data_IF_016037254754
#
_entry.id   IF_016037254754
#
_cell.length_a   1.000
_cell.length_b   1.000
_cell.length_c   1.000
_cell.angle_alpha   90.00
_cell.angle_beta   90.00
_cell.angle_gamma   90.00
#
_symmetry.space_group_name_H-M   'P 1'
#
loop_
_entity.id
_entity.type
_entity.pdbx_description
1 polymer ?
#
# COMPACT_ATOMS: atom_id res chain seq x y z
N UNK A 1 -11.30 -5.93 -23.47
CA UNK A 1 -10.17 -4.90 -24.32
C UNK A 1 -8.91 -4.40 -23.18
N UNK A 2 -7.99 -4.40 -23.10
CA UNK A 2 -7.01 -3.64 -22.43
C UNK A 2 -7.41 -1.89 -22.60
N UNK A 3 -7.04 -0.87 -22.12
CA UNK A 3 -7.09 0.13 -22.58
C UNK A 3 -5.28 0.62 -22.54
N UNK A 4 -4.61 1.54 -23.96
CA UNK A 4 -3.16 1.19 -24.29
C UNK A 4 -2.62 2.20 -22.90
N UNK A 5 -3.50 2.58 -22.33
CA UNK A 5 -2.98 3.49 -20.82
C UNK A 5 -2.97 2.51 -20.16
N UNK A 6 -3.61 1.33 -20.08
CA UNK A 6 -3.66 0.37 -18.99
C UNK A 6 -1.86 0.13 -18.92
N UNK A 7 -0.98 -0.34 -19.94
CA UNK A 7 0.38 -0.29 -19.74
C UNK A 7 1.25 -0.14 -18.54
N UNK A 8 0.71 1.41 -18.49
CA UNK A 8 1.56 2.17 -17.64
C UNK A 8 1.31 1.63 -16.16
N UNK A 9 0.10 0.49 -15.72
CA UNK A 9 -0.09 0.35 -13.91
C UNK A 9 0.85 -0.27 -13.93
N UNK A 10 1.54 -1.39 -14.17
CA UNK A 10 2.83 -1.99 -13.26
C UNK A 10 4.15 -1.39 -13.40
N UNK A 11 4.39 -0.15 -13.83
CA UNK A 11 5.41 0.59 -13.39
C UNK A 11 4.96 1.46 -12.43
N UNK A 12 3.61 1.89 -12.50
CA UNK A 12 3.28 2.90 -11.30
C UNK A 12 2.95 2.29 -10.58
N UNK A 13 2.50 0.64 -10.23
CA UNK A 13 2.60 0.15 -9.27
C UNK A 13 4.32 -0.82 -8.46
N UNK A 14 5.28 -0.91 -9.72
CA UNK A 14 6.96 -0.95 -9.41
C UNK A 14 7.14 0.96 -8.54
N UNK A 15 6.82 1.55 -8.62
CA UNK A 15 7.46 2.97 -8.55
C UNK A 15 6.48 3.03 -7.35
N UNK A 16 5.57 2.79 -6.79
CA UNK A 16 4.48 2.61 -5.67
C UNK A 16 5.05 1.81 -4.51
N UNK A 17 5.31 0.78 -4.71
CA UNK A 17 6.22 -0.18 -4.45
C UNK A 17 7.61 0.14 -3.85
N UNK A 18 8.61 0.62 -4.65
CA UNK A 18 9.77 1.29 -3.99
C UNK A 18 9.63 2.56 -2.73
N UNK A 19 8.79 3.50 -3.56
CA UNK A 19 8.33 4.39 -2.25
C UNK A 19 8.24 4.45 -0.76
N UNK A 20 6.96 2.67 -1.27
CA UNK A 20 6.75 2.44 0.16
C UNK A 20 7.83 1.54 0.98
N UNK A 21 8.56 0.40 0.28
CA UNK A 21 9.42 0.35 0.91
C UNK A 21 10.96 1.08 1.82
N UNK A 22 11.45 2.29 0.96
CA UNK A 22 12.09 3.24 1.35
C UNK A 22 11.52 3.61 2.69
N UNK A 23 9.61 3.94 2.50
CA UNK A 23 9.52 5.01 3.67
C UNK A 23 9.31 3.60 4.92
N UNK A 24 8.79 3.10 4.67
CA UNK A 24 8.64 1.51 5.88
C UNK A 24 10.34 1.32 6.30
N UNK A 25 11.48 1.20 5.56
CA UNK A 25 12.57 1.02 5.83
C UNK A 25 13.26 2.16 6.96
N UNK A 26 12.71 3.24 6.50
CA UNK A 26 13.08 4.49 7.50
C UNK A 26 12.05 4.70 8.13
N UNK A 27 11.51 3.95 8.47
CA UNK A 27 10.06 4.44 9.99
C UNK A 27 10.11 2.63 11.42
N UNK A 28 10.72 3.50 12.40
CA UNK A 28 11.56 2.63 13.55
C UNK A 28 10.52 2.00 14.09
N UNK A 29 8.87 2.44 13.91
CA UNK A 29 7.76 2.19 14.21
C UNK A 29 7.45 0.92 13.88
N UNK A 30 8.13 0.50 12.68
CA UNK A 30 7.79 -0.80 11.98
C UNK A 30 8.97 -1.84 11.84
N UNK A 31 8.42 -3.34 12.83
CA UNK A 31 8.97 -3.79 12.86
C UNK A 31 9.50 -4.81 11.92
N UNK A 32 8.65 -5.07 10.91
CA UNK A 32 8.57 -6.09 9.71
C UNK A 32 7.90 -5.88 8.49
N UNK A 33 8.00 -5.65 7.17
CA UNK A 33 6.42 -5.84 6.45
C UNK A 33 6.79 -6.89 5.59
N UNK A 34 5.37 -6.59 4.47
CA UNK A 34 5.81 -8.44 3.43
C UNK A 34 4.88 -7.71 2.33
N UNK A 35 5.16 -7.90 1.25
CA UNK A 35 3.80 -8.03 0.53
C UNK A 35 3.49 -9.39 0.45
N UNK A 36 1.81 -9.31 0.43
CA UNK A 36 0.83 -10.46 0.45
C UNK A 36 0.65 -10.81 -1.66
N UNK A 37 -0.95 -10.96 -1.56
CA UNK A 37 -1.56 -11.12 -2.52
C UNK A 37 -0.71 -11.79 -4.04
N UNK A 38 -1.26 -11.41 -5.21
CA UNK A 38 -0.22 -11.66 -6.11
C UNK A 38 1.34 -10.96 -6.62
N UNK A 39 1.56 -9.98 -5.38
CA UNK A 39 2.84 -9.09 -5.56
C UNK A 39 3.52 -10.22 -5.24
N UNK A 40 3.22 -10.32 -3.22
CA UNK A 40 4.09 -11.34 -2.72
C UNK A 40 4.44 -13.19 -3.39
N UNK A 41 3.57 -13.45 -4.28
CA UNK A 41 3.29 -14.61 -5.09
C UNK A 41 4.13 -14.42 -6.09
N UNK A 42 4.50 -13.26 -6.85
CA UNK A 42 5.26 -12.94 -8.19
C UNK A 42 3.96 -13.61 -9.51
N UNK A 43 2.90 -13.45 -9.18
CA UNK A 43 1.61 -13.72 -9.65
C UNK A 43 1.47 -12.73 -10.26
N UNK A 44 1.34 -11.17 -10.06
CA UNK A 44 0.86 -10.00 -10.71
C UNK A 44 0.73 -9.92 -12.14
N UNK A 45 -0.31 -9.45 -12.43
CA UNK A 45 -0.55 -8.90 -13.78
C UNK A 45 -0.83 -8.36 -14.10
N UNK A 46 -1.45 -7.32 -14.95
CA UNK A 46 -1.80 -5.58 -16.02
C UNK A 46 -2.73 -5.22 -14.62
N UNK A 47 -3.65 -5.69 -13.92
CA UNK A 47 -4.58 -4.82 -13.12
C UNK A 47 -4.86 -5.17 -11.49
N UNK A 48 -3.46 -6.21 -11.26
CA UNK A 48 -2.88 -6.29 -9.43
C UNK A 48 -2.74 -5.21 -8.42
N UNK A 49 -3.31 -5.34 -7.58
CA UNK A 49 -3.29 -4.51 -6.46
C UNK A 49 -2.04 -5.08 -5.70
N UNK A 50 -1.57 -3.73 -5.04
CA UNK A 50 -0.61 -3.69 -3.75
C UNK A 50 -1.62 -4.70 -1.98
N UNK A 51 -1.25 -5.64 -1.92
CA UNK A 51 -1.77 -6.02 -0.62
C UNK A 51 -0.25 -5.79 0.84
N UNK A 52 -0.20 -4.80 1.23
CA UNK A 52 0.76 -5.02 2.22
C UNK A 52 0.65 -5.06 3.59
N UNK A 53 1.42 -5.71 4.16
CA UNK A 53 1.27 -6.02 5.58
C UNK A 53 2.73 -5.41 6.31
N UNK A 54 2.40 -4.80 7.11
CA UNK A 54 3.25 -4.41 8.35
C UNK A 54 3.38 -4.59 9.91
N UNK A 55 4.28 -5.40 10.55
CA UNK A 55 4.35 -5.48 11.65
C UNK A 55 4.63 -4.27 12.37
N UNK A 56 3.88 -4.12 13.28
CA UNK A 56 4.24 -2.97 14.43
C UNK A 56 5.08 -3.09 15.40
N UNK A 57 6.23 -2.65 16.00
CA UNK A 57 7.08 -2.64 16.81
C UNK A 57 5.61 -2.92 18.20
N UNK A 58 6.13 -3.51 19.45
CA UNK A 58 4.92 -4.07 20.55
C UNK A 58 3.99 -2.44 20.91
N UNK A 59 4.63 -1.37 20.76
CA UNK A 59 4.00 0.33 21.61
C UNK A 59 3.70 0.71 20.38
N UNK A 60 3.87 0.16 18.87
CA UNK A 60 3.49 1.17 18.06
C UNK A 60 2.31 1.14 17.39
N UNK A 61 1.54 -0.29 17.27
CA UNK A 61 0.71 -0.64 16.73
C UNK A 61 -1.05 0.47 16.83
N UNK A 62 -1.18 0.78 17.81
CA UNK A 62 -2.02 2.03 18.01
C UNK A 62 -1.49 3.20 17.08
N UNK A 63 -0.77 3.92 17.32
CA UNK A 63 -0.08 5.15 16.53
C UNK A 63 0.10 5.04 15.07
N UNK A 64 0.56 3.67 14.69
CA UNK A 64 0.47 3.22 12.89
C UNK A 64 -0.97 3.05 12.74
N UNK A 65 -2.26 2.75 13.22
CA UNK A 65 -3.41 2.70 12.88
C UNK A 65 -4.10 3.97 12.66
N UNK A 66 -3.60 4.97 13.70
CA UNK A 66 -4.72 6.20 13.47
C UNK A 66 -3.78 7.07 12.63
N UNK A 67 -2.63 6.97 12.37
CA UNK A 67 -1.71 7.69 11.45
C UNK A 67 -2.02 7.11 9.88
N UNK A 68 -2.61 5.91 9.99
CA UNK A 68 -2.52 4.84 8.46
C UNK A 68 -2.92 5.81 7.56
N UNK A 69 -3.66 6.83 7.26
CA UNK A 69 -4.23 7.11 6.26
C UNK A 69 -3.18 8.41 5.61
N UNK A 70 -2.44 9.72 6.59
CA UNK A 70 -1.57 10.17 6.31
C UNK A 70 -0.66 9.17 5.72
N UNK A 71 -0.07 7.96 6.54
CA UNK A 71 1.45 7.30 5.53
C UNK A 71 0.87 6.66 4.59
N UNK A 72 -0.03 6.61 4.50
CA UNK A 72 -0.88 6.07 2.86
C UNK A 72 -0.52 7.21 1.83
N UNK A 73 -0.99 8.65 2.25
CA UNK A 73 -1.31 10.00 1.88
C UNK A 73 0.59 10.59 1.23
N UNK A 74 1.67 9.93 2.06
CA UNK A 74 2.57 10.37 2.00
C UNK A 74 3.62 9.30 0.61
N UNK A 75 2.74 7.95 0.14
CA UNK A 75 3.18 7.26 -0.75
C UNK A 75 2.93 7.37 -1.93
N UNK A 76 1.57 8.05 -2.44
CA UNK A 76 1.17 8.70 -3.12
C UNK A 76 -0.16 9.50 -3.29
N UNK A 77 -0.92 10.59 -4.16
CA UNK A 77 -1.78 11.34 -4.11
C UNK A 77 -3.09 10.34 -3.93
N UNK A 78 -3.82 10.14 -2.66
CA UNK A 78 -4.91 9.44 -2.74
C UNK A 78 -6.56 10.02 -3.42
N UNK A 79 -7.00 9.28 -4.34
CA UNK A 79 -8.10 9.57 -4.84
C UNK A 79 -9.54 9.15 -4.17
N UNK A 80 -9.26 7.90 -3.76
CA UNK A 80 -10.24 7.26 -3.05
C UNK A 80 -10.34 6.52 -1.58
N UNK A 81 -11.15 5.96 -0.39
CA UNK A 81 -10.31 5.54 0.54
C UNK A 81 -11.66 4.34 0.65
N UNK A 82 -11.63 3.60 0.52
CA UNK A 82 -13.15 2.21 0.93
C UNK A 82 -14.01 2.20 2.34
N UNK A 83 -12.51 2.23 3.53
CA UNK A 83 -13.34 1.67 5.14
C UNK A 83 -12.62 2.38 5.97
N UNK A 84 -12.21 3.64 5.60
CA UNK A 84 -11.36 4.72 6.76
C UNK A 84 -11.88 4.51 8.05
N UNK A 85 -12.97 3.91 8.45
CA UNK A 85 -13.40 3.64 9.96
C UNK A 85 -12.85 1.94 10.85
N UNK A 86 -12.17 1.35 9.48
CA UNK A 86 -11.71 -0.23 10.35
C UNK A 86 -10.41 0.60 10.61
N UNK A 87 -10.21 -0.30 12.23
CA UNK A 87 -8.44 0.51 12.58
C UNK A 87 -7.34 -0.63 12.20
N UNK A 88 -7.65 -1.32 11.74
CA UNK A 88 -6.68 -2.50 11.30
C UNK A 88 -6.40 -2.54 9.79
N UNK A 89 -7.29 -2.25 9.18
CA UNK A 89 -7.41 -2.26 7.50
C UNK A 89 -7.76 -0.66 6.77
N UNK A 90 -7.15 -0.27 5.85
CA UNK A 90 -7.16 0.82 4.92
C UNK A 90 -6.67 0.31 3.27
N UNK A 91 -8.01 0.29 2.72
CA UNK A 91 -8.24 0.22 1.11
C UNK A 91 -8.06 1.37 0.84
N UNK A 92 -6.85 1.76 -0.08
CA UNK A 92 -7.14 3.09 -1.01
C UNK A 92 -6.44 3.19 -2.32
N UNK A 93 -7.39 3.90 -2.77
CA UNK A 93 -7.51 4.18 -4.47
C UNK A 93 -6.10 5.05 -4.51
N UNK A 94 -5.16 5.36 -5.67
CA UNK A 94 -3.59 6.16 -5.69
C UNK A 94 -4.66 7.09 -7.07
N UNK A 95 -4.75 8.06 -7.58
CA UNK A 95 -4.45 8.80 -8.41
C UNK A 95 -3.83 8.36 -9.62
N UNK A 96 -3.08 7.92 -9.12
CA UNK A 96 -2.73 6.63 -10.77
C UNK A 96 -3.00 5.56 -10.88
N UNK A 97 -4.37 5.37 -10.09
CA UNK A 97 -5.10 4.15 -10.57
C UNK A 97 -4.76 2.72 -9.78
N UNK A 98 -3.42 2.87 -9.08
CA UNK A 98 -3.33 1.13 -8.39
C UNK A 98 -3.89 1.58 -7.05
N UNK A 99 -4.74 0.36 -6.70
CA UNK A 99 -4.89 0.05 -5.59
C UNK A 99 -4.36 -0.50 -4.62
N UNK A 100 -4.33 0.23 -2.96
CA UNK A 100 -3.58 -1.00 -1.99
C UNK A 100 -4.28 -1.09 -1.11
N UNK A 101 -4.09 -2.26 -0.56
CA UNK A 101 -4.65 -3.05 0.78
C UNK A 101 -3.88 -2.86 1.91
N UNK A 102 -3.90 -2.35 3.09
CA UNK A 102 -3.09 -1.92 3.97
C UNK A 102 -3.20 -2.47 5.56
N UNK A 103 -3.16 -3.75 5.83
CA UNK A 103 -3.14 -4.08 6.63
C UNK A 103 -1.67 -4.14 7.98
N UNK A 104 -2.42 -3.85 9.57
CA UNK A 104 -1.42 -3.55 10.58
C UNK A 104 -1.97 -4.80 11.70
#
# INVERSE_FOLDING_TARGET
MNHPEDQRLPEERNRLKTRIIKAIYDDERISAAFFGGSVGNGTEDLYSDIDLRIIAQPDQLQTLTEHKIEMAGKWSDILFIENAHLSRLLVVHYTNFIKMDLFF
#
